data_IF_711714467399
#
_entry.id   IF_711714467399
#
_cell.length_a   1.000
_cell.length_b   1.000
_cell.length_c   1.000
_cell.angle_alpha   90.00
_cell.angle_beta   90.00
_cell.angle_gamma   90.00
#
_symmetry.space_group_name_H-M   'P 1'
#
loop_
_entity.id
_entity.type
_entity.pdbx_description
1 polymer ?
#
# COMPACT_ATOMS: atom_id res chain seq x y z
N UNK A 1 -28.64 -5.96 8.51
CA UNK A 1 -27.80 -5.43 9.29
C UNK A 1 -26.12 -5.50 10.02
N UNK A 2 -24.78 -5.00 9.00
CA UNK A 2 -23.79 -5.33 9.53
C UNK A 2 -23.58 -4.84 10.90
N UNK A 3 -23.40 -5.79 12.14
CA UNK A 3 -22.69 -5.62 13.62
C UNK A 3 -21.98 -4.51 13.27
N UNK A 4 -22.00 -3.28 14.05
CA UNK A 4 -20.63 -2.23 13.89
C UNK A 4 -19.60 -2.59 14.76
N UNK A 5 -17.98 -2.46 13.96
CA UNK A 5 -17.04 -3.11 14.91
C UNK A 5 -16.76 -2.46 16.20
N UNK A 6 -16.07 -2.84 17.55
CA UNK A 6 -15.78 -2.53 18.58
C UNK A 6 -14.55 -1.72 18.74
N UNK A 7 -14.75 -0.01 18.75
CA UNK A 7 -14.14 0.66 18.83
C UNK A 7 -13.21 0.51 20.23
N UNK A 8 -11.95 -0.26 19.82
CA UNK A 8 -10.90 -0.34 21.13
C UNK A 8 -9.87 -0.23 21.09
N UNK A 9 -9.05 0.60 19.93
CA UNK A 9 -7.97 1.00 19.50
C UNK A 9 -7.60 2.13 20.35
N UNK A 10 -6.29 2.75 20.59
CA UNK A 10 -6.15 4.15 21.10
C UNK A 10 -5.10 4.36 19.77
N UNK A 11 -4.52 5.58 20.39
CA UNK A 11 -3.46 6.00 19.20
C UNK A 11 -2.42 5.32 18.77
N UNK A 12 -1.72 4.76 20.45
CA UNK A 12 -0.61 3.92 20.41
C UNK A 12 -0.96 2.23 19.60
N UNK A 13 -2.01 2.02 19.29
CA UNK A 13 -2.42 0.74 18.41
C UNK A 13 -2.63 1.48 17.11
N UNK A 14 -2.75 2.55 16.76
CA UNK A 14 -3.38 2.97 15.44
C UNK A 14 -1.08 3.72 15.24
N UNK A 15 -0.50 4.20 15.59
CA UNK A 15 0.90 4.19 15.66
C UNK A 15 1.47 2.80 15.06
N UNK A 16 1.28 1.68 16.09
CA UNK A 16 2.06 0.36 16.17
C UNK A 16 1.60 -0.30 14.39
N UNK A 17 0.38 -0.63 14.57
CA UNK A 17 -0.13 -0.86 13.27
C UNK A 17 0.25 -0.25 11.99
N UNK A 18 0.46 1.28 12.39
CA UNK A 18 1.06 1.57 11.18
C UNK A 18 2.65 1.81 10.77
N UNK A 19 3.41 1.31 11.73
CA UNK A 19 4.53 1.34 11.62
C UNK A 19 5.12 -0.28 11.08
N UNK A 20 4.18 -1.17 11.55
CA UNK A 20 3.71 -2.02 10.81
C UNK A 20 3.48 -2.28 9.75
N UNK A 21 2.96 -1.40 9.10
CA UNK A 21 2.66 -1.68 7.82
C UNK A 21 3.24 -0.90 6.97
N UNK A 22 4.27 0.00 7.21
CA UNK A 22 5.70 0.81 6.93
C UNK A 22 6.91 0.17 6.72
N UNK A 23 7.35 -0.35 8.36
CA UNK A 23 8.17 -1.41 8.39
C UNK A 23 7.84 -3.16 8.16
N UNK A 24 8.15 -3.06 7.02
CA UNK A 24 7.66 -4.12 5.94
C UNK A 24 9.35 -4.39 5.07
N UNK A 25 8.89 -5.01 4.11
CA UNK A 25 9.69 -5.49 3.11
C UNK A 25 10.35 -3.73 2.62
N UNK A 26 10.02 -2.77 2.46
CA UNK A 26 10.19 -1.30 1.92
C UNK A 26 11.86 -0.91 2.60
N UNK A 27 12.06 -1.08 3.94
CA UNK A 27 13.39 -0.72 4.30
C UNK A 27 14.19 -2.21 4.11
N UNK A 28 13.71 -2.85 3.89
CA UNK A 28 14.70 -4.08 3.35
C UNK A 28 15.08 -3.84 1.75
N UNK A 29 14.43 -3.74 0.90
CA UNK A 29 14.51 -3.59 -0.88
C UNK A 29 14.32 -3.02 -1.18
N UNK A 30 14.12 -1.17 -0.89
CA UNK A 30 13.81 -0.12 -1.42
C UNK A 30 15.42 0.59 -2.07
N UNK A 31 15.98 0.37 -1.35
CA UNK A 31 17.74 0.67 -0.98
C UNK A 31 18.10 0.73 -2.51
N UNK A 32 18.18 -0.75 -2.80
CA UNK A 32 19.30 -1.11 -4.40
C UNK A 32 18.28 -0.25 -5.59
N UNK A 33 17.45 -0.48 -5.51
CA UNK A 33 16.45 0.35 -7.21
C UNK A 33 16.77 1.78 -7.14
N UNK A 34 16.71 2.19 -5.84
CA UNK A 34 16.78 3.64 -5.32
C UNK A 34 18.43 4.21 -5.75
N UNK A 35 19.33 3.63 -4.99
CA UNK A 35 20.76 3.44 -5.12
C UNK A 35 20.75 3.16 -6.60
N UNK A 36 20.36 2.05 -7.27
CA UNK A 36 20.51 2.21 -8.53
C UNK A 36 19.96 3.46 -10.08
N UNK A 37 19.24 4.25 -9.36
CA UNK A 37 18.87 5.19 -9.88
C UNK A 37 19.40 6.39 -9.56
N UNK A 38 19.99 6.71 -8.53
CA UNK A 38 20.42 8.10 -8.00
C UNK A 38 21.71 7.73 -7.42
N UNK A 39 22.53 6.65 -7.23
CA UNK A 39 23.79 6.63 -6.20
C UNK A 39 23.18 7.12 -4.88
N UNK A 40 24.13 8.03 -4.04
CA UNK A 40 24.10 8.71 -3.04
C UNK A 40 23.01 9.65 -2.81
N UNK A 41 22.44 10.30 -4.18
CA UNK A 41 21.36 10.61 -4.31
C UNK A 41 20.28 10.40 -3.66
N UNK A 42 20.38 8.69 -2.89
CA UNK A 42 18.82 8.13 -3.20
C UNK A 42 18.74 8.81 -1.35
N UNK A 43 19.33 9.35 -0.68
CA UNK A 43 19.09 10.28 0.69
C UNK A 43 18.44 10.98 0.33
N UNK A 44 18.36 12.08 -0.55
CA UNK A 44 17.98 13.26 -1.15
C UNK A 44 16.39 12.67 -1.79
N UNK A 45 16.49 11.57 -2.28
CA UNK A 45 15.29 11.00 -2.82
C UNK A 45 14.17 10.40 -2.31
N UNK A 46 14.87 10.27 -0.94
CA UNK A 46 14.22 9.51 0.53
C UNK A 46 13.37 10.75 1.34
N UNK A 47 14.24 11.88 1.34
CA UNK A 47 13.86 13.12 2.05
C UNK A 47 12.73 13.68 1.31
N UNK A 48 12.49 13.87 -0.15
CA UNK A 48 11.59 14.21 -1.15
C UNK A 48 10.57 13.22 -1.29
N UNK A 49 10.81 11.82 -1.05
CA UNK A 49 9.99 10.47 -0.87
C UNK A 49 8.84 10.80 0.39
N UNK A 50 9.75 11.10 1.75
CA UNK A 50 9.45 11.44 2.93
C UNK A 50 7.95 12.95 3.01
N UNK A 51 8.52 13.81 2.01
CA UNK A 51 7.87 15.21 1.94
C UNK A 51 6.38 14.68 1.13
N UNK A 52 6.70 13.92 0.57
CA UNK A 52 5.58 13.60 -0.23
C UNK A 52 4.65 12.79 0.25
N UNK A 53 5.27 11.98 0.94
CA UNK A 53 4.36 11.55 1.91
C UNK A 53 3.54 11.48 3.25
N UNK A 54 4.23 13.03 3.68
CA UNK A 54 3.73 13.69 4.26
C UNK A 54 2.46 14.30 3.91
N UNK A 55 2.62 14.90 2.92
CA UNK A 55 1.40 16.09 1.94
C UNK A 55 0.43 14.82 1.85
N UNK A 56 0.89 13.73 1.91
CA UNK A 56 -0.48 12.71 1.06
C UNK A 56 -1.24 12.16 2.90
N UNK A 57 -0.33 11.88 3.78
CA UNK A 57 -0.52 11.54 4.64
C UNK A 57 -1.74 12.61 5.73
N UNK A 58 -1.11 13.69 5.09
CA UNK A 58 -2.03 14.45 6.13
C UNK A 58 -3.44 14.94 5.27
N UNK A 59 -3.40 14.79 3.70
CA UNK A 59 -4.33 14.60 3.17
C UNK A 59 -5.62 13.31 3.26
N UNK A 60 -4.79 12.15 3.60
CA UNK A 60 -5.58 11.20 3.93
C UNK A 60 -5.95 11.31 5.31
N UNK A 61 -5.09 11.79 6.37
CA UNK A 61 -6.01 11.85 8.01
C UNK A 61 -7.01 13.13 7.68
N UNK A 62 -7.13 14.32 7.15
CA UNK A 62 -8.54 14.67 7.36
C UNK A 62 -9.34 14.51 6.35
N UNK A 63 -9.56 13.57 5.56
CA UNK A 63 -10.42 12.64 4.57
C UNK A 63 -11.21 11.38 5.82
N UNK A 64 -10.32 10.96 6.09
CA UNK A 64 -10.32 9.95 7.12
C UNK A 64 -10.97 10.21 8.56
N UNK A 65 -10.69 11.45 8.71
CA UNK A 65 -11.77 12.24 10.22
C UNK A 65 -13.20 12.92 9.73
N UNK A 66 -13.45 12.96 8.87
CA UNK A 66 -14.51 13.11 7.96
C UNK A 66 -15.25 12.02 7.40
N UNK A 67 -14.80 10.90 7.01
CA UNK A 67 -15.73 9.88 6.46
C UNK A 67 -15.23 8.64 7.35
N UNK A 68 -15.31 8.34 8.56
CA UNK A 68 -14.18 7.13 9.29
C UNK A 68 -14.83 6.03 8.61
N UNK A 69 -14.85 5.67 7.68
CA UNK A 69 -15.49 4.25 6.72
C UNK A 69 -14.27 3.44 6.25
N UNK A 70 -14.00 2.40 6.44
CA UNK A 70 -13.10 1.31 6.04
C UNK A 70 -12.21 1.32 4.36
N UNK A 71 -13.21 2.54 3.55
CA UNK A 71 -13.47 2.67 2.17
C UNK A 71 -11.81 3.57 1.86
N UNK A 72 -11.32 4.28 2.43
CA UNK A 72 -10.27 4.84 2.27
C UNK A 72 -10.34 6.02 1.25
N UNK A 73 -9.13 5.97 0.15
CA UNK A 73 -9.83 7.10 -0.78
C UNK A 73 -10.91 6.61 -1.90
N UNK A 74 -10.66 5.46 -2.23
CA UNK A 74 -11.92 4.85 -2.76
C UNK A 74 -13.36 5.77 -2.58
N UNK A 75 -13.41 5.66 -1.37
CA UNK A 75 -14.29 6.56 -0.88
C UNK A 75 -14.59 8.22 -1.08
N UNK A 76 -13.56 8.75 -0.51
CA UNK A 76 -12.97 10.05 -0.56
C UNK A 76 -13.29 10.38 -1.82
N UNK A 77 -12.57 9.68 -2.65
CA UNK A 77 -12.52 10.23 -4.44
C UNK A 77 -14.37 10.01 -4.60
N UNK A 78 -14.96 8.79 -3.95
CA UNK A 78 -16.63 8.99 -4.52
C UNK A 78 -17.31 9.70 -4.30
N UNK A 79 -17.15 10.39 -3.03
CA UNK A 79 -17.97 11.39 -2.64
C UNK A 79 -17.90 12.95 -2.50
N UNK A 80 -16.27 13.10 -2.97
CA UNK A 80 -15.84 14.72 -2.98
C UNK A 80 -15.90 14.94 -4.89
N UNK A 81 -15.24 13.78 -5.26
CA UNK A 81 -14.64 13.99 -7.01
C UNK A 81 -16.09 13.21 -7.91
N UNK A 82 -16.47 12.16 -7.56
CA UNK A 82 -17.55 11.60 -8.13
C UNK A 82 -17.22 9.86 -8.94
N UNK A 83 -17.88 8.93 -8.85
CA UNK A 83 -16.98 7.89 -9.28
C UNK A 83 -16.57 7.61 -9.62
N UNK A 84 -16.06 7.84 -10.64
CA UNK A 84 -15.03 8.01 -11.53
C UNK A 84 -13.46 7.97 -11.21
N UNK A 85 -13.49 8.70 -10.22
CA UNK A 85 -12.47 9.16 -9.25
C UNK A 85 -12.20 8.70 -8.40
N UNK A 86 -13.06 8.22 -7.24
CA UNK A 86 -13.39 6.66 -6.73
C UNK A 86 -12.74 5.25 -7.11
N UNK A 87 -13.04 5.27 -8.58
CA UNK A 87 -13.01 3.79 -8.88
C UNK A 87 -11.25 4.24 -9.72
N UNK A 88 -10.50 5.44 -10.13
CA UNK A 88 -9.26 5.29 -10.44
C UNK A 88 -8.65 5.17 -9.02
N UNK A 89 -8.85 5.62 -7.82
CA UNK A 89 -8.00 5.44 -6.82
C UNK A 89 -8.52 4.38 -6.10
N UNK A 90 -9.41 3.63 -6.12
CA UNK A 90 -9.81 1.57 -5.90
C UNK A 90 -8.70 0.73 -6.83
N UNK A 91 -9.06 1.30 -7.93
CA UNK A 91 -8.07 0.50 -8.71
C UNK A 91 -6.79 0.79 -8.88
N UNK A 92 -6.13 1.96 -8.68
CA UNK A 92 -4.78 1.75 -8.70
C UNK A 92 -4.18 1.62 -7.33
N UNK A 93 -4.93 1.54 -6.08
CA UNK A 93 -4.66 0.86 -4.92
C UNK A 93 -4.68 -0.80 -5.50
N UNK A 94 -5.62 -1.54 -5.47
CA UNK A 94 -5.99 -3.14 -6.10
C UNK A 94 -4.68 -3.59 -6.54
N UNK A 95 -4.51 -2.71 -7.61
CA UNK A 95 -3.46 -2.94 -8.72
C UNK A 95 -1.86 -3.12 -8.02
N UNK A 96 -1.83 -1.65 -8.01
CA UNK A 96 -0.95 -1.31 -6.59
C UNK A 96 -0.36 -1.85 -6.14
N UNK A 97 -0.83 -2.06 -4.89
CA UNK A 97 -0.68 -3.07 -3.31
C UNK A 97 -0.82 -4.62 -4.12
N UNK A 98 -0.95 -4.91 -4.95
CA UNK A 98 -0.77 -6.32 -5.80
C UNK A 98 0.46 -6.56 -6.15
N UNK A 99 0.90 -5.74 -6.80
CA UNK A 99 2.75 -5.55 -7.17
C UNK A 99 3.32 -5.14 -5.84
N UNK A 100 2.85 -4.36 -4.54
CA UNK A 100 3.65 -4.40 -3.34
C UNK A 100 3.39 -5.77 -3.26
N UNK A 101 2.75 -6.98 -3.11
CA UNK A 101 2.99 -8.09 -2.17
C UNK A 101 3.77 -9.19 -3.32
N UNK A 102 4.07 -8.81 -4.75
CA UNK A 102 4.94 -9.38 -5.58
C UNK A 102 6.54 -8.60 -4.86
N UNK A 103 6.77 -7.25 -4.86
CA UNK A 103 7.94 -6.99 -4.27
C UNK A 103 8.49 -7.73 -2.58
N UNK A 104 7.23 -7.93 -1.51
CA UNK A 104 7.37 -8.30 -0.49
C UNK A 104 7.76 -9.69 -0.72
N UNK A 105 7.42 -10.60 -1.46
CA UNK A 105 7.40 -11.91 -1.77
C UNK A 105 8.44 -12.29 -2.40
N UNK A 106 9.47 -11.36 -3.55
CA UNK A 106 10.33 -11.24 -4.35
C UNK A 106 11.52 -10.95 -2.71
N UNK A 107 11.52 -10.06 -1.74
CA UNK A 107 12.12 -9.88 -0.84
C UNK A 107 12.33 -10.43 -0.22
N UNK A 108 10.94 -11.49 0.42
CA UNK A 108 11.42 -12.67 1.23
C UNK A 108 12.21 -13.73 0.71
N UNK A 109 11.98 -14.24 -0.51
CA UNK A 109 12.88 -14.87 -1.56
C UNK A 109 14.72 -14.64 -1.41
N UNK A 110 14.70 -13.36 -1.59
CA UNK A 110 16.33 -12.61 -1.99
C UNK A 110 16.95 -13.13 -0.29
N UNK A 111 15.89 -12.92 0.78
CA UNK A 111 16.55 -12.93 1.85
C UNK A 111 16.94 -14.56 2.78
N UNK A 112 15.91 -14.74 2.29
CA UNK A 112 16.05 -16.58 2.83
C UNK A 112 17.13 -17.53 1.99
N UNK A 113 16.73 -17.31 0.84
CA UNK A 113 17.82 -18.11 -0.38
C UNK A 113 18.85 -17.11 -1.07
N UNK A 114 20.09 -17.39 -0.53
CA UNK A 114 21.03 -16.92 -1.38
C UNK A 114 21.29 -17.95 -2.90
N UNK A 115 21.88 -16.72 -3.48
CA UNK A 115 22.83 -17.40 -4.95
C UNK A 115 21.54 -17.66 -5.87
N UNK A 116 20.57 -19.08 -5.84
CA UNK A 116 20.02 -19.21 -6.69
C UNK A 116 18.65 -18.31 -7.19
N UNK A 117 18.48 -17.55 -8.65
CA UNK A 117 17.18 -17.02 -9.07
C UNK A 117 16.16 -17.62 -8.70
N UNK A 118 16.12 -18.96 -9.35
CA UNK A 118 15.17 -19.72 -9.41
C UNK A 118 14.54 -20.55 -7.79
N UNK A 119 15.52 -20.36 -6.74
CA UNK A 119 15.49 -21.12 -5.27
C UNK A 119 14.59 -19.98 -4.94
N UNK A 120 15.28 -18.48 -5.32
CA UNK A 120 14.54 -17.04 -4.82
C UNK A 120 13.27 -17.13 -5.21
N UNK A 121 12.63 -17.41 -6.22
CA UNK A 121 11.36 -17.19 -7.01
C UNK A 121 10.55 -18.33 -6.35
N UNK A 122 10.98 -19.67 -5.92
CA UNK A 122 10.20 -20.85 -5.46
C UNK A 122 9.98 -20.24 -4.37
N UNK A 123 10.40 -19.67 -3.05
CA UNK A 123 10.38 -19.22 -1.98
C UNK A 123 9.32 -18.05 -1.54
N UNK A 124 9.66 -17.40 -2.60
CA UNK A 124 8.36 -16.25 -3.16
C UNK A 124 7.12 -17.12 -3.45
N UNK A 125 6.99 -17.80 -4.00
CA UNK A 125 5.86 -18.13 -4.61
C UNK A 125 5.26 -19.31 -3.58
N UNK A 126 6.16 -19.71 -3.07
CA UNK A 126 5.76 -20.52 -1.44
C UNK A 126 5.11 -19.91 -0.44
N UNK A 127 5.49 -18.63 -0.42
CA UNK A 127 5.23 -17.68 0.80
C UNK A 127 3.86 -17.02 0.21
N UNK A 128 3.70 -16.48 -1.14
CA UNK A 128 2.34 -16.30 -1.36
C UNK A 128 1.29 -17.35 -1.17
N UNK A 129 1.72 -18.92 -1.85
CA UNK A 129 0.59 -20.03 -1.32
C UNK A 129 0.63 -20.61 0.24
N UNK A 130 1.30 -20.40 0.90
CA UNK A 130 1.17 -20.70 2.25
C UNK A 130 0.41 -19.38 3.09
N UNK A 131 1.00 -18.22 2.81
CA UNK A 131 0.25 -17.04 3.33
C UNK A 131 -1.50 -16.37 2.73
N UNK A 132 -1.46 -17.43 1.56
CA UNK A 132 -3.30 -16.83 1.26
C UNK A 132 -3.59 -18.35 1.82
N UNK A 133 -3.53 -19.18 1.66
CA UNK A 133 -3.83 -20.79 2.23
C UNK A 133 -4.02 -20.21 3.62
N UNK A 134 -3.19 -19.46 4.64
CA UNK A 134 -3.27 -19.14 6.08
C UNK A 134 -4.90 -18.35 6.23
N UNK A 135 -4.98 -16.92 5.19
CA UNK A 135 -5.46 -15.95 4.87
C UNK A 135 -7.24 -16.62 4.37
N UNK A 136 -6.97 -17.76 3.99
CA UNK A 136 -8.38 -18.48 3.58
C UNK A 136 -9.08 -19.04 4.58
N UNK A 137 -8.45 -20.18 6.03
CA UNK A 137 -8.65 -20.20 6.84
C UNK A 137 -8.78 -19.34 8.04
N UNK A 138 -9.07 -17.68 7.95
CA UNK A 138 -9.38 -17.08 8.57
C UNK A 138 -7.89 -16.78 9.84
N UNK A 139 -6.56 -17.50 9.88
CA UNK A 139 -6.27 -17.08 10.77
C UNK A 139 -5.40 -16.03 10.62
N UNK A 140 -5.65 -14.69 10.09
CA UNK A 140 -4.86 -13.49 10.12
C UNK A 140 -5.04 -12.65 11.10
N UNK A 141 -6.00 -13.44 12.47
CA UNK A 141 -6.33 -13.00 13.37
C UNK A 141 -5.15 -12.94 14.26
N UNK A 142 -4.62 -11.63 14.09
CA UNK A 142 -4.12 -10.61 15.87
C UNK A 142 -3.47 -9.54 15.91
N UNK A 143 -3.84 -8.39 15.91
CA UNK A 143 -2.86 -6.91 16.65
C UNK A 143 -1.81 -7.67 17.27
N UNK A 144 -2.08 -8.92 18.10
CA UNK A 144 -0.86 -9.46 18.74
C UNK A 144 0.42 -9.93 17.86
N UNK A 145 -0.02 -10.53 16.91
CA UNK A 145 0.93 -11.08 15.87
C UNK A 145 1.73 -9.89 15.10
N UNK A 146 0.93 -9.11 14.93
CA UNK A 146 1.26 -8.03 13.52
C UNK A 146 2.48 -7.00 15.01
N UNK A 147 2.09 -6.88 15.66
CA UNK A 147 3.02 -6.24 16.67
C UNK A 147 3.91 -6.91 17.31
N UNK A 148 4.34 -8.34 17.46
CA UNK A 148 5.10 -9.43 17.26
C UNK A 148 5.91 -9.04 16.24
N UNK A 149 5.20 -9.17 15.17
CA UNK A 149 6.24 -9.28 13.64
C UNK A 149 7.46 -7.85 13.66
N UNK A 150 6.67 -6.78 14.04
CA UNK A 150 7.25 -5.26 14.22
C UNK A 150 7.91 -4.80 14.82
N UNK A 151 8.22 -5.53 16.33
CA UNK A 151 9.06 -5.71 17.43
C UNK A 151 9.85 -6.16 16.75
N UNK A 152 9.93 -7.04 16.32
CA UNK A 152 11.12 -8.05 15.97
C UNK A 152 11.90 -7.69 14.50
N UNK A 153 11.27 -6.94 13.52
CA UNK A 153 11.62 -6.12 12.77
C UNK A 153 12.24 -5.00 13.25
N UNK A 154 12.21 -4.30 13.62
CA UNK A 154 12.46 -3.02 15.04
C UNK A 154 14.10 -3.67 15.53
N UNK A 155 13.69 -4.49 16.38
CA UNK A 155 15.17 -5.02 16.74
C UNK A 155 15.92 -5.57 15.67
N UNK A 156 15.76 -6.40 15.15
CA UNK A 156 16.70 -6.65 13.38
C UNK A 156 17.32 -5.34 13.09
N UNK A 157 16.14 -4.58 12.74
CA UNK A 157 17.12 -2.82 12.75
C UNK A 157 18.07 -2.33 13.32
N UNK A 158 17.62 -2.15 14.42
CA UNK A 158 18.49 -1.31 15.53
C UNK A 158 19.73 -2.56 15.78
N UNK A 159 19.88 -3.63 15.46
CA UNK A 159 21.09 -4.34 15.74
C UNK A 159 21.86 -4.63 14.80
N UNK A 160 21.56 -4.23 13.67
CA UNK A 160 22.15 -3.92 11.58
C UNK A 160 22.64 -2.52 11.94
N UNK A 161 22.18 -1.66 12.17
CA UNK A 161 22.33 -0.50 12.25
C UNK A 161 23.24 0.06 13.50
N UNK A 162 23.09 -0.84 14.71
CA UNK A 162 24.45 -0.99 15.94
C UNK A 162 25.56 -1.68 15.03
N UNK A 163 25.39 -2.43 14.48
CA UNK A 163 26.33 -3.48 14.17
C UNK A 163 27.09 -3.04 13.14
N UNK A 164 26.60 -2.13 12.25
CA UNK A 164 27.13 -1.47 10.95
C UNK A 164 27.87 -0.15 11.74
N UNK A 165 27.34 0.39 12.31
CA UNK A 165 28.16 1.91 13.03
C UNK A 165 29.02 1.57 13.81
N UNK A 166 28.88 0.69 14.26
CA UNK A 166 30.54 0.17 15.69
C UNK A 166 31.67 -1.21 14.87
N UNK A 167 30.99 -2.04 13.29
CA UNK A 167 31.71 -2.30 12.83
C UNK A 167 33.18 -2.06 12.25
N UNK A 168 33.14 -0.68 12.06
CA UNK A 168 34.74 0.09 12.15
C UNK A 168 35.08 0.04 10.32
N UNK A 169 34.30 -0.08 9.28
CA UNK A 169 34.56 -0.12 8.12
C UNK A 169 33.40 0.48 7.54
N UNK A 170 33.34 2.12 8.19
CA UNK A 170 32.53 2.67 7.67
C UNK A 170 33.12 4.19 7.01
N UNK A 171 32.69 4.46 5.83
CA UNK A 171 33.10 5.68 5.26
C UNK A 171 32.26 7.00 4.58
N UNK A 172 32.79 8.19 5.08
CA UNK A 172 32.18 9.28 4.45
C UNK A 172 32.03 9.45 3.26
N UNK A 173 33.62 8.58 2.34
CA UNK A 173 34.00 8.73 1.28
C UNK A 173 32.93 7.70 0.38
N UNK A 174 32.56 7.22 0.78
CA UNK A 174 31.16 6.28 -0.20
C UNK A 174 30.03 7.01 -0.25
N UNK A 175 29.66 8.42 0.50
CA UNK A 175 28.62 8.98 0.14
C UNK A 175 28.91 10.56 -0.49
N UNK A 176 29.45 9.97 -1.90
CA UNK A 176 30.03 10.93 -2.79
C UNK A 176 29.17 11.55 -3.14
N UNK A 177 29.23 12.80 -4.09
CA UNK A 177 28.62 13.56 -4.94
C UNK A 177 26.97 13.39 -4.97
N UNK A 178 26.12 13.77 -4.37
CA UNK A 178 24.65 13.85 -4.18
C UNK A 178 23.66 13.68 -5.96
N UNK A 179 24.53 14.08 -6.98
CA UNK A 179 23.80 14.30 -8.28
C UNK A 179 25.07 13.46 -9.27
N UNK A 180 25.62 12.91 -8.82
CA UNK A 180 27.15 12.57 -9.69
C UNK A 180 26.10 11.20 -10.36
N UNK A 181 25.21 10.84 -10.15
CA UNK A 181 24.60 9.67 -10.77
C UNK A 181 23.01 9.74 -10.75
N UNK A 182 22.59 10.27 -12.24
CA UNK A 182 21.52 10.61 -12.39
C UNK A 182 20.54 11.67 -12.83
N UNK A 183 21.41 12.29 -12.03
CA UNK A 183 21.10 13.56 -11.94
C UNK A 183 20.23 13.98 -10.91
N UNK A 184 19.46 15.10 -11.64
CA UNK A 184 18.08 15.42 -10.90
C UNK A 184 17.08 14.71 -11.01
N UNK A 185 16.72 13.98 -12.47
CA UNK A 185 15.85 12.72 -12.71
C UNK A 185 16.11 11.66 -11.84
N UNK A 186 17.72 11.13 -11.80
CA UNK A 186 17.76 9.85 -10.86
C UNK A 186 17.55 10.12 -9.48
N UNK A 187 17.37 11.20 -9.14
CA UNK A 187 16.78 11.48 -7.64
C UNK A 187 15.34 11.21 -7.60
N UNK A 188 14.77 11.94 -8.32
CA UNK A 188 13.71 11.93 -8.24
C UNK A 188 12.97 10.70 -8.88
N UNK A 189 13.48 9.79 -9.80
CA UNK A 189 13.11 8.42 -9.74
C UNK A 189 13.27 7.28 -8.25
N UNK A 190 14.59 8.30 -7.31
CA UNK A 190 14.90 7.28 -6.46
C UNK A 190 13.92 7.45 -5.42
N UNK A 191 13.43 9.12 -5.44
CA UNK A 191 12.20 9.74 -4.67
C UNK A 191 10.31 8.33 -4.71
N UNK A 192 10.75 8.73 -6.15
CA UNK A 192 9.42 7.54 -6.58
C UNK A 192 9.28 5.92 -6.21
N UNK A 193 10.47 5.52 -6.24
CA UNK A 193 11.15 4.27 -5.58
C UNK A 193 10.90 3.83 -4.20
N UNK A 194 11.76 4.82 -3.60
CA UNK A 194 11.75 4.78 -2.18
C UNK A 194 10.10 5.20 -1.47
N UNK A 195 9.11 5.69 -2.32
CA UNK A 195 8.07 5.89 -1.57
C UNK A 195 7.35 4.55 -1.51
N UNK A 196 7.73 3.83 -1.91
CA UNK A 196 7.15 2.38 -1.67
C UNK A 196 6.85 2.03 -0.52
N UNK A 197 8.34 1.92 0.09
CA UNK A 197 8.55 1.91 1.41
C UNK A 197 7.20 2.64 2.66
N UNK A 198 7.04 4.13 2.34
CA UNK A 198 6.47 4.95 2.96
C UNK A 198 4.42 4.90 2.60
N UNK A 199 4.20 4.08 2.18
CA UNK A 199 2.72 3.42 1.92
C UNK A 199 2.00 2.67 2.62
N UNK A 200 2.51 2.49 3.61
CA UNK A 200 2.06 1.72 4.32
C UNK A 200 1.04 2.40 5.29
N UNK A 201 0.96 3.86 5.46
CA UNK A 201 0.33 4.97 6.33
C UNK A 201 -1.17 4.67 6.31
N UNK A 202 -1.81 4.93 4.32
CA UNK A 202 -2.87 4.41 4.36
C UNK A 202 -2.87 3.36 5.11
N UNK A 203 -2.98 2.36 6.22
CA UNK A 203 -3.62 1.17 6.75
C UNK A 203 -4.41 2.03 7.62
N UNK A 204 -3.58 3.18 8.56
CA UNK A 204 -4.54 4.36 9.65
C UNK A 204 -5.36 4.89 9.52
N UNK A 205 -5.33 5.42 8.07
CA UNK A 205 -6.64 5.99 7.78
C UNK A 205 -7.62 4.85 7.33
N UNK A 206 -7.79 3.55 6.72
CA UNK A 206 -8.67 2.73 7.04
C UNK A 206 -9.24 2.12 8.26
N UNK A 207 -8.52 2.48 9.24
CA UNK A 207 -9.12 2.11 10.84
C UNK A 207 -10.13 2.78 11.20
N UNK A 208 -10.73 3.79 10.34
CA UNK A 208 -12.04 4.45 11.11
C UNK A 208 -12.78 4.00 11.96
N UNK A 209 -13.68 2.68 11.64
CA UNK A 209 -14.74 1.55 12.64
C UNK A 209 -14.00 1.30 13.99
N UNK A 210 -12.90 0.66 13.93
CA UNK A 210 -11.89 0.38 14.90
C UNK A 210 -11.54 1.16 15.98
N UNK A 211 -11.03 2.06 15.79
CA UNK A 211 -10.55 3.30 16.54
C UNK A 211 -11.16 4.22 17.44
N UNK A 212 -11.13 4.46 18.47
CA UNK A 212 -11.51 5.20 19.85
C UNK A 212 -11.33 6.85 18.66
N UNK A 213 -12.85 7.18 18.50
CA UNK A 213 -12.51 8.92 18.05
C UNK A 213 -11.56 9.21 17.01
N UNK A 214 -12.17 8.63 16.24
CA UNK A 214 -11.42 8.50 14.87
C UNK A 214 -11.07 9.68 14.19
N UNK A 215 -11.82 11.03 14.92
CA UNK A 215 -11.74 12.48 14.14
C UNK A 215 -10.49 12.89 15.43
N UNK A 216 -9.74 12.64 15.91
CA UNK A 216 -8.90 12.46 16.95
C UNK A 216 -7.39 11.99 16.77
N UNK A 217 -7.91 10.32 17.22
CA UNK A 217 -7.12 9.57 16.85
C UNK A 217 -6.41 9.45 15.26
N UNK A 218 -6.92 9.15 14.22
CA UNK A 218 -6.51 9.18 12.71
C UNK A 218 -5.44 10.31 12.68
N UNK A 219 -5.86 11.39 12.56
CA UNK A 219 -4.90 13.11 12.79
C UNK A 219 -3.70 12.97 13.82
N UNK A 220 -4.06 12.45 14.39
CA UNK A 220 -2.63 12.06 15.60
C UNK A 220 -1.56 10.88 14.94
N UNK A 221 -2.18 9.83 14.63
CA UNK A 221 -1.34 8.65 14.72
C UNK A 221 -0.59 8.59 13.33
N UNK A 222 -1.58 8.91 12.39
CA UNK A 222 -0.49 9.26 10.91
C UNK A 222 0.44 9.91 10.87
N UNK A 223 1.12 11.13 11.50
CA UNK A 223 1.95 12.44 11.04
C UNK A 223 2.98 11.11 12.00
N UNK A 224 2.71 11.07 13.46
CA UNK A 224 3.49 10.42 14.07
C UNK A 224 4.19 9.08 13.60
N UNK A 225 3.37 7.91 13.03
CA UNK A 225 3.69 7.18 12.80
C UNK A 225 4.97 7.30 11.48
N UNK A 226 4.70 8.08 10.42
CA UNK A 226 5.27 8.69 9.63
C UNK A 226 6.39 9.16 9.71
N UNK A 227 6.73 10.07 10.58
CA UNK A 227 7.73 11.21 11.39
C UNK A 227 9.02 9.93 11.85
N UNK A 228 8.45 8.64 12.83
CA UNK A 228 8.79 7.81 13.16
C UNK A 228 10.12 7.09 12.16
N UNK A 229 8.89 6.65 10.83
CA UNK A 229 9.45 6.15 9.81
C UNK A 229 10.91 6.63 8.89
N UNK A 230 10.30 7.95 8.68
CA UNK A 230 11.45 8.77 8.49
C UNK A 230 12.64 8.48 8.80
N UNK A 231 12.93 8.65 9.88
CA UNK A 231 13.88 8.84 10.84
C UNK A 231 14.58 7.33 10.63
N UNK A 232 14.19 6.70 10.91
CA UNK A 232 14.58 5.19 10.74
C UNK A 232 14.94 4.51 9.17
N UNK A 233 14.41 5.17 8.27
CA UNK A 233 14.80 4.74 7.42
C UNK A 233 15.98 6.26 6.62
N UNK A 234 15.84 6.73 7.16
CA UNK A 234 17.19 8.24 6.55
C UNK A 234 18.54 7.11 7.94
N UNK A 235 18.49 6.90 8.91
CA UNK A 235 19.52 6.26 9.54
C UNK A 235 20.00 4.99 8.73
N UNK A 236 19.10 4.08 8.31
CA UNK A 236 19.10 2.61 7.82
C UNK A 236 19.72 3.27 6.66
N UNK A 237 19.34 4.06 5.91
CA UNK A 237 19.53 4.66 4.57
C UNK A 237 21.31 5.07 4.67
N UNK A 238 21.63 6.15 5.76
CA UNK A 238 22.69 6.96 6.13
C UNK A 238 23.94 5.77 6.32
N UNK A 239 23.75 4.74 7.27
CA UNK A 239 24.19 3.63 7.59
C UNK A 239 24.68 2.60 6.39
N UNK A 240 23.46 2.16 5.78
CA UNK A 240 24.10 1.57 4.63
C UNK A 240 25.08 1.47 3.71
N UNK A 241 24.85 3.22 3.54
CA UNK A 241 25.49 4.06 2.17
C UNK A 241 26.82 4.05 2.78
N UNK A 242 27.11 4.81 3.76
CA UNK A 242 28.42 4.85 4.60
C UNK A 242 29.08 3.35 4.45
N UNK A 243 28.90 2.08 4.78
CA UNK A 243 29.16 0.72 5.04
C UNK A 243 29.60 0.46 3.90
N UNK A 244 28.35 0.45 3.25
CA UNK A 244 28.34 -0.58 1.38
C UNK A 244 29.11 0.53 -0.02
N UNK A 245 28.97 1.95 0.16
CA UNK A 245 28.49 2.92 -1.07
C UNK A 245 27.54 2.15 -1.94
N UNK A 246 27.02 2.86 -3.15
CA UNK A 246 26.17 3.35 -3.88
C UNK A 246 26.06 1.59 -4.84
N UNK A 247 27.33 1.53 -5.54
CA UNK A 247 27.30 0.60 -6.33
C UNK A 247 27.19 -0.88 -5.68
N UNK A 248 27.31 -1.09 -4.23
CA UNK A 248 27.30 -2.59 -3.70
C UNK A 248 25.65 -2.36 -3.70
N UNK A 249 25.00 -1.25 -3.04
CA UNK A 249 23.78 -1.30 -2.64
C UNK A 249 22.82 -1.66 -3.79
N UNK A 250 23.22 -1.07 -4.92
CA UNK A 250 22.71 -1.03 -6.38
C UNK A 250 22.51 -2.93 -6.87
N UNK A 251 23.70 -3.52 -6.70
CA UNK A 251 23.94 -4.45 -7.13
C UNK A 251 23.69 -5.90 -6.87
N UNK A 252 22.99 -5.52 -5.10
CA UNK A 252 22.24 -6.17 -4.02
C UNK A 252 21.12 -6.73 -4.40
N UNK A 253 20.66 -8.06 -4.45
CA UNK A 253 19.63 -8.57 -3.70
C UNK A 253 18.82 -8.59 -2.34
N UNK A 254 19.82 -7.90 -1.81
CA UNK A 254 19.25 -8.23 0.11
C UNK A 254 20.17 -6.70 0.27
N UNK A 255 20.56 -5.87 -0.17
CA UNK A 255 20.91 -4.51 0.50
C UNK A 255 21.51 -3.91 1.55
N UNK A 256 20.44 -4.47 2.95
CA UNK A 256 21.10 -4.18 4.15
C UNK A 256 21.68 -5.10 4.77
N UNK A 257 21.27 -6.56 4.01
CA UNK A 257 22.77 -7.56 4.32
C UNK A 257 24.06 -7.51 3.90
N UNK A 258 24.12 -7.18 2.62
CA UNK A 258 25.55 -6.80 1.98
C UNK A 258 25.90 -5.74 2.80
N UNK A 259 25.02 -4.40 3.04
CA UNK A 259 25.89 -3.20 4.15
C UNK A 259 26.47 -3.64 5.36
N UNK A 260 25.55 -4.58 6.23
CA UNK A 260 26.07 -5.29 6.90
C UNK A 260 27.43 -6.27 7.10
N UNK A 261 27.87 -6.82 5.92
CA UNK A 261 29.10 -7.40 5.71
C UNK A 261 30.19 -6.77 5.21
N UNK A 262 29.65 -5.06 4.36
CA UNK A 262 30.66 -4.71 3.59
C UNK A 262 31.67 -3.69 5.24
N UNK A 263 30.50 -3.56 6.30
CA UNK A 263 31.01 -2.91 7.45
C UNK A 263 31.66 -3.68 8.58
N UNK A 264 32.24 -5.28 8.48
CA UNK A 264 32.80 -6.36 9.01
C UNK A 264 31.87 -6.56 9.51
N UNK A 265 30.50 -6.48 10.17
CA UNK A 265 29.74 -7.14 10.71
C UNK A 265 28.95 -8.02 10.74
N UNK A 266 29.69 -9.12 9.81
CA UNK A 266 29.17 -10.27 9.35
C UNK A 266 28.86 -11.20 10.21
N UNK A 267 28.73 -11.12 11.50
CA UNK A 267 28.02 -11.92 12.38
C UNK A 267 26.08 -11.65 12.52
N UNK A 268 26.39 -10.11 12.04
CA UNK A 268 24.58 -9.53 12.39
C UNK A 268 23.65 -10.23 11.00
N UNK A 269 24.53 -10.88 9.85
CA UNK A 269 23.55 -10.64 8.48
C UNK A 269 22.64 -12.24 8.47
N UNK A 270 22.57 -12.86 9.92
CA UNK A 270 21.25 -13.87 10.12
C UNK A 270 20.32 -13.20 10.48
N UNK A 271 20.60 -11.97 11.56
CA UNK A 271 19.79 -11.39 12.39
C UNK A 271 19.24 -10.48 11.20
N UNK A 272 19.92 -9.69 10.13
CA UNK A 272 19.20 -9.13 9.12
C UNK A 272 18.38 -10.25 8.42
N UNK A 273 18.57 -11.14 7.75
CA UNK A 273 17.83 -12.33 7.24
C UNK A 273 16.79 -12.55 7.85
N UNK A 274 16.90 -12.85 9.11
CA UNK A 274 15.59 -13.53 10.08
C UNK A 274 14.83 -11.89 9.81
N UNK A 275 14.99 -11.01 10.01
CA UNK A 275 14.39 -9.99 10.68
C UNK A 275 13.63 -9.66 9.23
N UNK A 276 14.15 -9.64 8.34
CA UNK A 276 13.45 -8.98 6.83
C UNK A 276 12.51 -9.83 6.49
N UNK A 277 12.80 -11.10 6.18
CA UNK A 277 12.01 -12.11 6.29
C UNK A 277 10.67 -12.41 6.82
N UNK A 278 10.73 -11.86 8.22
CA UNK A 278 9.85 -12.02 9.32
C UNK A 278 9.31 -10.78 8.82
N UNK A 279 9.62 -9.18 8.54
CA UNK A 279 9.30 -8.14 8.04
C UNK A 279 8.29 -8.42 6.81
N UNK A 280 8.68 -9.02 5.82
CA UNK A 280 8.16 -9.38 4.47
C UNK A 280 6.91 -10.26 4.65
N UNK A 281 7.14 -11.77 5.27
CA UNK A 281 5.74 -12.02 5.33
C UNK A 281 4.62 -11.74 6.15
N UNK A 282 5.24 -10.72 7.33
CA UNK A 282 4.01 -9.87 8.33
C UNK A 282 3.43 -9.17 7.23
N UNK A 283 3.95 -7.93 6.54
CA UNK A 283 3.59 -6.87 5.37
C UNK A 283 2.74 -7.81 4.21
N UNK A 284 2.93 -8.86 4.18
CA UNK A 284 2.62 -9.94 2.91
C UNK A 284 1.47 -10.23 3.30
N UNK A 285 0.84 -11.32 4.67
CA UNK A 285 -0.06 -11.90 5.07
C UNK A 285 -1.31 -10.37 5.09
N UNK A 286 -0.70 -9.43 5.89
CA UNK A 286 -1.60 -8.45 6.14
C UNK A 286 -2.22 -7.70 4.52
N UNK A 287 -1.43 -7.61 3.60
CA UNK A 287 -1.87 -6.99 2.49
C UNK A 287 -2.24 -7.80 1.63
N UNK A 288 -2.39 -8.81 1.38
CA UNK A 288 -3.59 -9.53 0.98
C UNK A 288 -5.03 -9.76 1.23
N UNK A 289 -4.78 -9.82 2.23
CA UNK A 289 -6.21 -9.44 2.80
C UNK A 289 -6.61 -8.29 2.96
N UNK A 290 -6.02 -7.40 3.14
CA UNK A 290 -6.75 -6.07 3.19
C UNK A 290 -7.16 -5.74 1.26
N UNK A 291 -5.89 -6.21 0.41
CA UNK A 291 -6.31 -5.79 -1.11
C UNK A 291 -7.81 -6.56 -1.59
N UNK A 292 -7.99 -7.93 -0.86
CA UNK A 292 -8.97 -8.90 -1.21
C UNK A 292 -10.42 -8.20 -0.41
N UNK A 293 -10.83 -7.51 0.45
CA UNK A 293 -11.33 -6.47 0.99
C UNK A 293 -11.77 -5.48 0.40
N UNK A 294 -10.88 -4.49 -0.03
CA UNK A 294 -10.91 -3.43 -1.21
C UNK A 294 -11.52 -3.94 -2.36
N UNK A 295 -10.94 -5.24 -2.90
CA UNK A 295 -11.38 -5.53 -4.15
C UNK A 295 -13.20 -5.98 -4.03
N UNK A 296 -13.38 -7.06 -3.11
CA UNK A 296 -14.61 -6.93 -2.75
C UNK A 296 -15.91 -5.81 -2.50
N UNK A 297 -15.30 -4.72 -1.98
CA UNK A 297 -16.13 -3.72 -1.82
C UNK A 297 -16.70 -2.73 -2.85
N UNK A 298 -15.43 -2.59 -4.32
CA UNK A 298 -15.15 -2.65 -5.26
C UNK A 298 -16.23 -3.24 -6.25
N UNK A 299 -16.05 -5.02 -6.25
CA UNK A 299 -17.18 -5.36 -6.98
C UNK A 299 -18.27 -5.57 -6.46
N UNK A 300 -19.07 -5.38 -4.93
CA UNK A 300 -20.31 -4.76 -4.67
C UNK A 300 -20.96 -3.71 -5.36
N UNK A 301 -19.95 -2.51 -5.00
CA UNK A 301 -20.51 -1.65 -6.38
C UNK A 301 -20.36 -1.71 -7.65
N UNK A 302 -20.14 -2.67 -8.40
CA UNK A 302 -20.15 -2.98 -9.79
C UNK A 302 -19.05 -2.61 -10.54
N UNK A 303 -17.91 -2.16 -9.59
CA UNK A 303 -16.59 -1.41 -10.10
C UNK A 303 -15.64 -2.46 -10.70
N UNK A 304 -15.95 -4.06 -10.04
CA UNK A 304 -15.02 -5.14 -10.58
C UNK A 304 -16.12 -6.36 -10.99
N UNK A 305 -15.64 -7.14 -11.24
CA UNK A 305 -16.09 -8.51 -11.72
C UNK A 305 -17.25 -8.79 -10.47
N UNK A 306 -18.89 -9.63 -10.77
CA UNK A 306 -19.54 -9.75 -9.72
C UNK A 306 -18.92 -10.93 -8.88
N UNK A 307 -18.21 -11.73 -9.72
CA UNK A 307 -17.45 -13.08 -9.07
C UNK A 307 -16.82 -12.74 -7.79
N UNK A 308 -15.99 -11.53 -7.49
CA UNK A 308 -15.15 -11.16 -6.35
C UNK A 308 -16.05 -11.00 -5.86
N UNK A 309 -17.26 -10.43 -5.30
CA UNK A 309 -18.23 -9.59 -4.29
C UNK A 309 -18.71 -10.68 -3.22
N UNK A 310 -18.38 -12.03 -3.93
CA UNK A 310 -18.69 -13.39 -3.30
C UNK A 310 -17.72 -13.46 -1.50
N UNK A 311 -18.37 -13.85 -0.32
CA UNK A 311 -17.78 -13.91 0.58
C UNK A 311 -18.12 -15.44 1.40
N UNK A 312 -17.53 -16.03 1.67
CA UNK A 312 -17.82 -17.89 2.23
C UNK A 312 -18.11 -17.72 3.55
N UNK A 313 -19.38 -17.92 3.67
CA UNK A 313 -20.38 -17.77 5.05
C UNK A 313 -19.64 -18.38 6.09
N UNK A 314 -19.02 -19.77 6.09
CA UNK A 314 -18.21 -20.25 6.83
C UNK A 314 -16.76 -19.71 7.62
N UNK A 315 -16.51 -18.52 6.85
CA UNK A 315 -15.07 -18.35 7.04
C UNK A 315 -14.54 -16.58 7.13
N UNK A 316 -15.89 -16.10 6.49
CA UNK A 316 -16.56 -14.87 6.53
C UNK A 316 -15.03 -14.21 5.62
N UNK A 317 -14.19 -14.76 5.13
CA UNK A 317 -13.32 -14.43 4.01
C UNK A 317 -13.91 -14.38 2.42
N UNK A 318 -13.61 -13.06 1.72
CA UNK A 318 -13.58 -13.02 -0.27
C UNK A 318 -12.68 -13.98 -0.60
N UNK A 319 -12.38 -15.59 -0.29
CA UNK A 319 -11.78 -16.13 -0.95
C UNK A 319 -11.66 -15.79 -2.32
N UNK A 320 -12.72 -15.54 -3.23
CA UNK A 320 -12.47 -15.55 -4.77
C UNK A 320 -11.64 -14.31 -5.16
N UNK A 321 -11.97 -12.88 -4.08
CA UNK A 321 -11.02 -12.14 -4.31
C UNK A 321 -9.69 -12.47 -3.90
N UNK A 322 -9.14 -13.02 -2.93
CA UNK A 322 -8.15 -13.20 -2.36
C UNK A 322 -7.02 -13.82 -2.97
N UNK A 323 -8.08 -15.26 -3.59
CA UNK A 323 -7.44 -16.10 -4.87
C UNK A 323 -6.73 -15.27 -6.30
N UNK A 324 -7.60 -14.49 -6.55
CA UNK A 324 -7.08 -13.70 -7.96
C UNK A 324 -6.19 -12.81 -7.39
N UNK A 325 -6.19 -12.19 -6.18
CA UNK A 325 -5.14 -11.53 -5.73
C UNK A 325 -3.51 -12.15 -6.12
N UNK A 326 -3.64 -13.40 -5.25
CA UNK A 326 -2.86 -14.18 -5.06
C UNK A 326 -2.06 -14.80 -6.61
N UNK A 327 -2.88 -15.28 -7.36
CA UNK A 327 -2.73 -15.84 -8.78
C UNK A 327 -1.69 -14.49 -9.39
N UNK A 328 -2.52 -13.37 -9.11
CA UNK A 328 -1.56 -12.37 -10.15
C UNK A 328 -0.14 -11.65 -9.32
N UNK A 329 -0.22 -12.07 -8.05
CA UNK A 329 1.19 -12.17 -7.50
C UNK A 329 2.43 -12.72 -7.62
N UNK A 330 1.80 -14.20 -7.86
CA UNK A 330 2.44 -15.40 -8.37
C UNK A 330 3.29 -14.74 -9.24
N UNK A 331 1.74 -14.41 -10.96
CA UNK A 331 2.27 -14.09 -12.17
C UNK A 331 3.60 -12.64 -11.63
N UNK A 332 3.19 -11.74 -11.28
CA UNK A 332 4.41 -10.67 -10.72
C UNK A 332 5.48 -11.61 -10.41
N UNK A 333 5.65 -12.13 -9.68
CA UNK A 333 7.18 -12.77 -9.31
C UNK A 333 7.46 -13.73 -9.88
N UNK A 334 6.90 -14.36 -11.17
CA UNK A 334 7.66 -15.25 -12.29
C UNK A 334 8.51 -13.71 -13.43
N UNK A 335 7.12 -12.65 -13.60
CA UNK A 335 7.53 -12.29 -14.80
C UNK A 335 8.11 -10.80 -14.74
N UNK A 336 8.05 -10.61 -13.33
CA UNK A 336 9.52 -8.99 -13.32
C UNK A 336 10.03 -9.23 -11.96
N UNK A 337 11.01 -8.54 -11.97
CA UNK A 337 12.00 -8.19 -11.37
C UNK A 337 11.98 -7.36 -10.02
N UNK A 338 12.19 -7.11 -8.36
CA UNK A 338 12.08 -6.30 -7.57
C UNK A 338 11.93 -4.64 -7.86
N UNK A 339 12.52 -4.48 -8.73
CA UNK A 339 12.17 -3.13 -9.45
C UNK A 339 11.38 -2.49 -10.01
N UNK A 340 10.81 -2.94 -10.99
CA UNK A 340 9.70 -3.06 -12.08
C UNK A 340 8.12 -3.71 -10.89
N UNK A 341 8.75 -3.97 -9.56
CA UNK A 341 7.14 -4.98 -9.14
C UNK A 341 7.50 -3.13 -7.88
N UNK A 342 8.21 -3.06 -7.37
CA UNK A 342 8.36 -1.88 -6.86
C UNK A 342 7.67 -0.30 -7.45
N UNK A 343 8.17 -0.07 -8.61
CA UNK A 343 7.83 0.64 -9.85
C UNK A 343 6.59 0.91 -9.82
N UNK A 344 6.22 -0.67 -10.44
CA UNK A 344 4.69 -0.51 -10.62
C UNK A 344 3.62 -0.01 -9.56
N UNK A 345 4.09 -0.83 -8.55
CA UNK A 345 3.32 -0.62 -7.21
C UNK A 345 3.31 0.99 -6.61
N UNK A 346 4.64 2.03 -6.88
CA UNK A 346 4.70 2.96 -6.64
C UNK A 346 3.22 4.26 -7.94
N UNK A 347 3.71 3.76 -8.62
CA UNK A 347 2.91 3.82 -9.64
C UNK A 347 0.99 4.37 -8.99
N UNK A 348 1.01 3.17 -9.46
CA UNK A 348 -0.60 2.73 -8.51
C UNK A 348 -0.92 3.79 -7.16
N UNK A 349 -0.03 3.12 -6.07
CA UNK A 349 -0.42 4.29 -5.09
C UNK A 349 0.09 5.42 -4.97
N UNK A 350 0.75 6.60 -6.04
CA UNK A 350 1.19 7.94 -5.93
C UNK A 350 -0.58 8.17 -6.90
N UNK A 351 -1.01 7.55 -7.45
CA UNK A 351 -2.34 7.64 -8.16
C UNK A 351 -3.62 7.91 -7.20
N UNK A 352 -3.41 6.79 -6.14
CA UNK A 352 -4.06 6.94 -5.27
C UNK A 352 -4.09 8.02 -4.40
N UNK A 353 -3.05 8.29 -3.93
CA UNK A 353 -2.84 9.25 -3.07
C UNK A 353 -2.88 10.84 -3.82
N UNK A 354 -2.59 11.14 -5.28
CA UNK A 354 -3.08 12.35 -6.13
C UNK A 354 -4.96 12.20 -6.13
N UNK A 355 -5.67 11.51 -5.81
CA UNK A 355 -6.42 11.25 -5.89
C UNK A 355 -7.20 11.70 -4.39
N UNK A 356 -6.14 11.65 -3.28
CA UNK A 356 -6.59 11.72 -2.07
C UNK A 356 -6.35 13.10 -1.51
N UNK A 357 -5.54 13.84 -2.41
CA UNK A 357 -5.11 15.32 -2.36
C UNK A 357 -6.25 16.47 -3.11
N UNK A 358 -6.29 15.67 -4.07
CA UNK A 358 -7.89 16.47 -5.03
C UNK A 358 -8.98 16.36 -4.01
N UNK A 359 -9.35 15.79 -3.81
CA UNK A 359 -10.50 14.92 -2.64
C UNK A 359 -9.99 16.33 -1.27
N UNK A 360 -9.19 16.10 -0.87
CA UNK A 360 -8.56 17.24 0.19
C UNK A 360 -8.66 18.28 -0.10
N UNK A 361 -8.32 19.00 -1.29
CA UNK A 361 -8.12 20.03 -1.89
C UNK A 361 -9.74 20.74 -1.50
N UNK A 362 -10.49 20.01 -1.73
CA UNK A 362 -12.22 20.08 -2.17
C UNK A 362 -12.86 20.61 -0.86
N UNK A 363 -12.46 19.62 0.37
CA UNK A 363 -13.15 19.47 1.76
C UNK A 363 -13.10 20.96 2.11
N UNK A 364 -14.38 21.24 2.54
CA UNK A 364 -14.59 22.87 3.80
C UNK A 364 -14.20 23.08 4.42
N UNK A 365 -13.79 24.49 4.73
CA UNK A 365 -13.49 24.96 6.12
C UNK A 365 -13.37 24.45 7.55
N UNK A 366 -15.04 24.13 7.39
CA UNK A 366 -15.14 23.13 8.82
C UNK A 366 -14.40 21.68 9.30
N UNK A 367 -13.97 21.41 8.44
CA UNK A 367 -13.32 19.74 8.43
C UNK A 367 -12.02 19.89 7.90
N UNK A 368 -11.61 20.96 7.45
CA UNK A 368 -9.99 21.28 7.02
C UNK A 368 -9.11 21.48 8.00
N UNK A 369 -8.24 20.74 7.95
CA UNK A 369 -7.62 21.01 9.35
C UNK A 369 -5.99 20.92 9.03
N UNK A 370 -5.64 21.39 7.71
CA UNK A 370 -4.00 21.48 7.33
C UNK A 370 -4.56 22.90 6.12
N UNK A 371 -3.48 23.44 5.70
CA UNK A 371 -3.52 24.27 4.52
C UNK A 371 -4.15 23.65 2.85
N UNK A 372 -4.64 24.37 2.54
CA UNK A 372 -4.85 23.86 1.23
C UNK A 372 -3.69 23.44 -0.01
N UNK A 373 -2.38 24.46 0.34
CA UNK A 373 -1.14 24.44 0.11
C UNK A 373 -0.35 22.72 -0.19
N UNK A 374 -0.67 22.15 1.12
CA UNK A 374 -0.36 20.50 1.25
C UNK A 374 -0.84 19.84 0.02
N UNK A 375 -2.04 20.17 0.13
CA UNK A 375 -2.59 19.03 -0.60
C UNK A 375 -1.99 19.56 -2.44
N UNK A 376 -1.87 20.50 -2.88
CA UNK A 376 -1.30 21.06 -4.53
C UNK A 376 0.02 20.50 -4.34
N UNK A 377 0.78 20.47 -3.21
CA UNK A 377 2.37 20.27 -3.30
C UNK A 377 2.36 18.39 -3.44
N UNK A 378 1.08 18.13 -3.01
CA UNK A 378 0.91 16.70 -2.48
C UNK A 378 0.93 15.98 -4.12
N UNK A 379 -0.36 16.57 -4.46
CA UNK A 379 -0.50 16.32 -5.89
C UNK A 379 0.77 16.62 -7.19
N UNK A 380 1.35 17.67 -7.12
CA UNK A 380 2.27 17.97 -8.09
C UNK A 380 3.10 16.85 -7.68
N UNK A 381 3.59 16.45 -6.30
CA UNK A 381 4.90 15.66 -6.38
C UNK A 381 4.53 14.38 -6.58
N UNK A 382 3.21 13.68 -6.22
CA UNK A 382 2.41 12.52 -6.85
C UNK A 382 2.69 12.54 -8.15
N UNK A 383 2.62 13.64 -8.84
CA UNK A 383 2.48 13.59 -10.61
C UNK A 383 3.44 13.59 -11.21
N UNK A 384 4.83 14.33 -10.14
CA UNK A 384 6.14 13.96 -10.61
C UNK A 384 7.17 13.10 -10.04
N UNK A 385 6.95 12.44 -9.47
CA UNK A 385 7.13 11.01 -8.99
C UNK A 385 6.77 10.00 -9.92
N UNK A 386 5.31 10.13 -10.63
CA UNK A 386 4.99 8.61 -11.34
C UNK A 386 5.71 9.26 -12.70
N UNK A 387 6.11 10.32 -13.04
CA UNK A 387 6.35 10.87 -14.35
C UNK A 387 8.11 10.27 -14.58
N UNK A 388 8.63 10.28 -13.24
CA UNK A 388 9.90 9.94 -12.88
C UNK A 388 10.11 8.45 -13.20
N UNK A 389 9.92 7.65 -12.32
CA UNK A 389 9.17 6.29 -12.13
C UNK A 389 9.75 5.75 -13.91
N UNK A 390 10.20 4.37 -13.42
CA UNK A 390 10.89 3.40 -14.55
C UNK A 390 9.86 3.62 -15.40
N UNK A 391 10.11 4.08 -16.66
CA UNK A 391 9.40 4.26 -18.21
C UNK A 391 8.12 2.55 -18.15
N UNK A 392 8.93 1.62 -18.23
CA UNK A 392 8.12 0.37 -18.18
C UNK A 392 7.02 -0.14 -17.05
N UNK A 393 7.72 0.99 -15.80
CA UNK A 393 6.44 0.88 -14.67
C UNK A 393 5.42 1.79 -14.98
N UNK A 394 5.78 2.78 -15.97
CA UNK A 394 4.40 3.81 -16.28
C UNK A 394 3.68 3.21 -17.32
N UNK A 395 4.19 2.66 -18.32
CA UNK A 395 3.68 2.04 -19.33
C UNK A 395 3.10 1.34 -19.01
N UNK A 396 3.42 0.26 -17.91
CA UNK A 396 2.43 -0.99 -17.69
C UNK A 396 1.37 -0.35 -16.87
N UNK A 397 1.57 0.47 -16.03
CA UNK A 397 0.82 0.80 -15.22
C UNK A 397 -0.40 1.94 -15.36
N UNK A 398 -0.16 2.72 -17.07
CA UNK A 398 -1.28 3.44 -17.75
C UNK A 398 -2.10 2.20 -18.59
N UNK A 399 -1.38 1.50 -18.97
CA UNK A 399 -1.91 0.23 -19.90
C UNK A 399 -3.28 -0.30 -19.21
N UNK A 400 -2.65 -0.67 -17.71
CA UNK A 400 -3.71 -1.42 -16.63
C UNK A 400 -5.09 -0.70 -16.09
N UNK A 401 -4.80 0.57 -16.53
CA UNK A 401 -5.41 1.66 -16.19
C UNK A 401 -6.60 1.71 -16.47
N UNK A 402 -5.77 1.95 -18.26
CA UNK A 402 -6.60 1.81 -19.34
C UNK A 402 -7.43 0.74 -19.90
N UNK A 403 -6.76 -0.30 -19.26
CA UNK A 403 -7.77 -1.62 -19.45
C UNK A 403 -8.88 -1.85 -18.31
N UNK A 404 -8.34 -1.53 -16.87
CA UNK A 404 -9.45 -1.22 -16.09
C UNK A 404 -10.78 -0.23 -16.01
N UNK A 405 -10.12 0.98 -16.55
CA UNK A 405 -11.58 1.44 -17.03
C UNK A 405 -12.63 1.08 -18.15
N UNK A 406 -11.80 0.45 -19.32
CA UNK A 406 -12.64 -0.18 -20.48
C UNK A 406 -13.71 -1.24 -19.91
N UNK A 407 -12.87 -2.14 -19.05
CA UNK A 407 -13.60 -3.25 -18.44
C UNK A 407 -15.12 -2.74 -17.03
N UNK A 408 -14.46 -1.71 -16.42
CA UNK A 408 -15.57 -0.92 -15.49
C UNK A 408 -16.59 -0.31 -16.65
N UNK A 409 -16.84 0.39 -18.01
CA UNK A 409 -17.38 0.53 -18.64
C UNK A 409 -18.22 -0.10 -19.24
N UNK A 410 -17.46 -1.64 -19.27
CA UNK A 410 -18.46 -2.75 -20.06
C UNK A 410 -19.24 -3.36 -19.08
N UNK A 411 -19.17 -3.32 -17.88
CA UNK A 411 -19.82 -4.08 -16.92
C UNK A 411 -20.61 -3.33 -16.57
N UNK A 412 -20.54 -2.00 -16.59
CA UNK A 412 -21.97 -1.26 -16.25
C UNK A 412 -22.83 -0.75 -17.82
N UNK A 413 -22.37 -1.46 -18.82
CA UNK A 413 -23.05 -1.00 -20.00
C UNK A 413 -24.03 -2.33 -19.61
N UNK A 414 -23.41 -3.41 -19.36
CA UNK A 414 -24.48 -5.43 -19.22
C UNK A 414 -25.47 -4.75 -18.04
N UNK A 415 -25.27 -4.35 -17.23
CA UNK A 415 -26.12 -3.89 -15.47
C UNK A 415 -27.45 -3.29 -16.47
N UNK A 416 -26.68 -1.92 -16.82
CA UNK A 416 -28.30 -0.92 -17.43
C UNK A 416 -29.04 -1.75 -18.64
N UNK A 417 -28.30 -2.64 -19.41
CA UNK A 417 -29.07 -3.34 -20.35
C UNK A 417 -30.86 -4.29 -20.17
N UNK A 418 -29.83 -5.14 -18.79
CA UNK A 418 -30.65 -5.86 -17.82
C UNK A 418 -31.89 -5.33 -16.91
N UNK A 419 -31.63 -4.29 -16.66
CA UNK A 419 -33.40 -3.01 -16.12
C UNK A 419 -34.02 -2.41 -16.90
N UNK A 420 -33.41 -2.87 -18.23
CA UNK A 420 -34.81 -2.00 -19.20
C UNK A 420 -35.68 -3.27 -19.53
N UNK A 421 -35.49 -4.45 -19.43
CA UNK A 421 -35.74 -6.12 -19.17
C UNK A 421 -37.04 -6.11 -19.02
N UNK A 422 -36.94 -5.79 -17.39
CA UNK A 422 -37.77 -6.66 -16.56
C UNK A 422 -38.82 -5.51 -15.95
N UNK A 423 -38.70 -4.09 -17.01
CA UNK A 423 -39.98 -3.06 -16.76
C UNK A 423 -41.22 -3.17 -17.54
N UNK A 424 -41.00 -4.21 -18.45
CA UNK A 424 -41.94 -4.30 -19.48
C UNK A 424 -42.96 -5.51 -19.32
N UNK A 425 -43.24 -6.21 -18.32
CA UNK A 425 -43.89 -7.36 -18.11
C UNK A 425 -44.64 -7.29 -16.53
N UNK A 426 -44.79 -5.91 -16.39
CA UNK A 426 -46.22 -5.53 -14.81
C UNK A 426 -46.89 -4.98 -15.47
N UNK A 427 -47.79 -4.61 -16.41
CA UNK A 427 -49.14 -4.47 -16.66
C UNK A 427 -50.16 -5.06 -16.01
N UNK A 428 -50.25 -4.14 -14.70
CA UNK A 428 -51.50 -4.25 -13.38
C UNK A 428 -52.96 -4.30 -14.28
N UNK A 429 -53.92 -4.98 -13.91
CA UNK A 429 -55.01 -5.18 -14.26
C UNK A 429 -55.84 -4.36 -13.92
N UNK A 430 -56.80 -3.22 -14.83
CA UNK A 430 -57.29 -2.20 -14.15
C UNK A 430 -58.54 -2.91 -13.15
N UNK A 431 -58.66 -2.49 -12.11
CA UNK A 431 -59.70 -2.30 -10.94
C UNK A 431 -60.59 -1.68 -11.07
N UNK A 432 -61.85 -1.70 -11.93
CA UNK A 432 -63.00 -0.89 -11.64
C UNK A 432 -63.71 -0.85 -10.49
N UNK A 433 -64.37 0.52 -10.49
CA UNK A 433 -64.76 1.40 -9.13
C UNK A 433 -65.98 0.49 -8.69
N UNK A 434 -66.66 -0.45 -7.60
CA UNK A 434 -67.98 -0.84 -7.38
C UNK A 434 -68.23 -0.02 -5.90
N UNK A 435 -69.23 1.20 -5.80
CA UNK A 435 -70.40 1.22 -5.05
C UNK A 435 -70.23 1.31 -3.49
N UNK A 436 -70.49 2.72 -2.87
CA UNK A 436 -71.25 2.94 -1.86
C UNK A 436 -71.47 2.16 -0.96
N UNK A 437 -71.07 2.18 0.53
CA UNK A 437 -72.71 2.17 1.24
C UNK A 437 -72.40 2.62 3.11
N UNK A 438 -73.26 3.90 3.14
CA UNK A 438 -73.76 4.41 4.37
C UNK A 438 -72.94 3.42 5.97
N UNK A 439 -72.70 4.61 6.83
CA UNK A 439 -72.96 4.62 7.96
C UNK A 439 -74.37 4.36 8.43
N UNK A 440 -74.41 3.91 9.82
CA UNK A 440 -74.21 4.95 10.61
C UNK A 440 -74.02 4.29 12.15
N UNK A 441 -73.25 5.15 13.54
CA UNK A 441 -73.82 5.62 14.58
C UNK A 441 -73.37 4.55 16.38
N UNK A 442 -72.33 4.72 16.21
CA UNK A 442 -72.71 5.70 18.19
C UNK A 442 -71.02 6.00 18.48
#
# INVERSE_FOLDING_TARGET
MTTPLARRLGTTDAVVIGLGSMIGAGVFSAFAPAAAAAGSGLLVGLLLAAGVAYCNAVASAQLAAEYPTSGGTYVYGRERLGEWWGFLAGFGFVVGKTASCAAMAITFGAYVVPGSEWGRRAAALGAVAVLTGANLRGISRTARLARVLVAGSLVALAVVVGAIAFGGHTSSSHIGSVFAHGGVYGVLQAAGLLFFAFAGYARIATLGEEVRDPATTIPRAIPLALGITVVLYLVVGVTALAAAGPAVLAGSHAPVAAAAGAAGAAWSVPVVRIGAAVASLGSLLALIAGIGRTALAMARNGDLPRGLAVVEEERQVPARAELAVAGVVALLVVATDLRGAIGFSSFGVLLYYAVANASAFTQDAAHRRWPRALNVVGLVGCVTLVATLPVASVAAGVAVLLAGMCLRALLRRGSAGTSRGTRRTTRSPAHSPSSRLRSPGR
#
